data_IF_378471117247
#
_entry.id   IF_378471117247
#
_cell.length_a   1.000
_cell.length_b   1.000
_cell.length_c   1.000
_cell.angle_alpha   90.00
_cell.angle_beta   90.00
_cell.angle_gamma   90.00
#
_symmetry.space_group_name_H-M   'P 1'
#
loop_
_entity.id
_entity.type
_entity.pdbx_description
1 polymer ?
#
# COMPACT_ATOMS: atom_id res chain seq x y z
N UNK A 1 -10.61 -9.25 10.12
CA UNK A 1 -9.20 -9.64 10.93
C UNK A 1 -8.95 -11.25 11.37
N UNK A 2 -9.87 -12.26 11.68
CA UNK A 2 -9.71 -13.41 11.60
C UNK A 2 -8.76 -14.14 10.98
N UNK A 3 -7.93 -13.63 9.11
CA UNK A 3 -7.42 -13.85 8.75
C UNK A 3 -6.40 -14.29 9.08
N UNK A 4 -5.85 -12.77 9.37
CA UNK A 4 -4.38 -12.39 9.72
C UNK A 4 -3.99 -13.41 11.20
N UNK A 5 -4.76 -12.88 11.99
CA UNK A 5 -4.66 -13.57 13.46
C UNK A 5 -4.57 -15.07 13.28
N UNK A 6 -5.66 -16.03 12.52
CA UNK A 6 -5.59 -17.45 12.00
C UNK A 6 -3.83 -17.56 11.18
N UNK A 7 -3.30 -16.38 10.88
CA UNK A 7 -2.30 -16.88 9.40
C UNK A 7 -0.97 -17.02 9.84
N UNK A 8 -1.12 -15.86 11.54
CA UNK A 8 0.49 -15.10 11.53
C UNK A 8 0.49 -15.66 12.78
N UNK A 9 2.15 -16.64 12.99
CA UNK A 9 2.07 -17.08 14.69
C UNK A 9 3.98 -16.11 14.99
N UNK A 10 4.25 -16.18 16.05
CA UNK A 10 5.60 -15.43 16.47
C UNK A 10 6.55 -17.18 16.32
N UNK A 11 7.56 -16.73 15.61
CA UNK A 11 8.46 -17.68 15.37
C UNK A 11 8.91 -17.66 16.75
N UNK A 12 9.25 -17.24 17.60
CA UNK A 12 9.76 -17.44 18.77
C UNK A 12 8.55 -16.79 19.82
N UNK A 13 9.05 -17.24 21.01
CA UNK A 13 8.14 -17.07 22.07
C UNK A 13 8.02 -15.40 22.71
N UNK A 14 9.00 -14.78 22.48
CA UNK A 14 8.54 -13.02 22.61
C UNK A 14 7.55 -12.60 21.27
N UNK A 15 8.04 -13.14 19.85
CA UNK A 15 7.34 -12.58 18.88
C UNK A 15 5.59 -13.29 19.49
N UNK A 16 5.68 -13.92 19.74
CA UNK A 16 4.60 -14.69 19.83
C UNK A 16 3.78 -13.44 20.56
N UNK A 17 4.42 -13.25 22.43
CA UNK A 17 4.03 -11.85 23.17
C UNK A 17 3.70 -10.82 22.78
N UNK A 18 4.44 -10.47 21.14
CA UNK A 18 4.19 -9.46 20.57
C UNK A 18 3.31 -9.22 19.90
N UNK A 19 2.48 -10.35 19.01
CA UNK A 19 1.90 -10.43 18.16
C UNK A 19 0.43 -10.59 18.83
N UNK A 20 0.65 -11.20 20.06
CA UNK A 20 -0.75 -11.47 20.69
C UNK A 20 -1.32 -9.91 21.52
N UNK A 21 -0.41 -9.18 22.12
CA UNK A 21 -0.47 -7.45 22.60
C UNK A 21 -1.15 -6.97 21.29
N UNK A 22 -0.44 -7.12 20.11
CA UNK A 22 -1.12 -6.61 18.88
C UNK A 22 -2.86 -6.57 18.62
N UNK A 23 -3.09 -7.64 19.02
CA UNK A 23 -4.37 -8.27 18.52
C UNK A 23 -5.00 -8.11 19.53
N UNK A 24 -4.87 -7.94 20.86
CA UNK A 24 -5.66 -7.67 21.73
C UNK A 24 -5.86 -6.28 22.07
N UNK A 25 -4.46 -5.47 21.39
CA UNK A 25 -5.59 -3.88 21.11
C UNK A 25 -6.11 -3.30 19.80
N UNK A 26 -6.43 -4.03 19.11
CA UNK A 26 -6.94 -3.82 18.07
C UNK A 26 -8.92 -4.21 18.44
N UNK A 27 -9.97 -3.36 17.47
CA UNK A 27 -10.50 -3.46 17.76
C UNK A 27 -11.26 -4.83 16.53
N UNK A 28 -12.38 -5.60 17.04
CA UNK A 28 -12.81 -6.91 15.83
C UNK A 28 -13.08 -6.56 14.51
N UNK A 29 -12.78 -5.74 14.21
CA UNK A 29 -12.74 -4.85 12.87
C UNK A 29 -11.82 -3.73 12.85
N UNK A 30 -10.22 -3.79 12.66
CA UNK A 30 -9.64 -2.67 12.68
C UNK A 30 -9.62 -2.23 10.98
N UNK A 31 -9.70 -0.91 10.84
CA UNK A 31 -9.52 0.07 9.45
C UNK A 31 -7.61 -0.08 9.27
N UNK A 32 -7.54 -1.17 7.78
CA UNK A 32 -5.94 -1.52 7.75
C UNK A 32 -5.59 -0.95 6.65
N UNK A 33 -4.28 -0.07 6.84
CA UNK A 33 -3.63 0.44 5.67
C UNK A 33 -2.48 0.04 5.27
N UNK A 34 -2.39 -0.68 3.58
CA UNK A 34 -1.31 -0.98 3.25
C UNK A 34 -0.83 -0.48 2.14
N UNK A 35 0.38 -0.33 2.86
CA UNK A 35 1.58 0.37 1.74
C UNK A 35 2.62 -0.35 1.09
N UNK A 36 2.54 -0.61 -0.33
CA UNK A 36 3.37 -1.19 -0.91
C UNK A 36 4.72 -1.03 -1.55
N UNK A 37 5.82 -1.70 -1.94
CA UNK A 37 6.65 -0.76 -1.98
C UNK A 37 7.65 -0.11 -1.03
N UNK A 38 6.84 -0.14 -0.11
CA UNK A 38 7.52 0.60 1.61
C UNK A 38 8.64 0.58 1.69
N UNK A 39 9.56 -0.25 1.11
CA UNK A 39 11.08 -0.24 1.58
C UNK A 39 11.50 -0.12 2.88
N UNK A 40 11.97 0.76 3.37
CA UNK A 40 12.69 1.35 4.92
C UNK A 40 11.74 2.70 5.31
N UNK A 41 10.60 3.14 4.16
CA UNK A 41 10.15 4.24 4.11
C UNK A 41 8.28 4.07 5.33
N UNK A 42 8.48 4.75 6.12
CA UNK A 42 7.11 4.53 7.25
C UNK A 42 6.79 6.01 7.28
N UNK A 43 6.84 6.92 6.49
CA UNK A 43 5.61 8.34 6.48
C UNK A 43 4.57 8.08 6.14
N UNK A 44 3.86 6.54 6.04
CA UNK A 44 2.46 6.85 5.83
C UNK A 44 1.97 6.86 7.88
N UNK A 45 3.12 6.17 8.83
CA UNK A 45 2.20 6.86 10.20
C UNK A 45 2.21 8.21 10.38
N UNK A 46 2.75 9.18 9.58
CA UNK A 46 3.17 10.57 10.18
C UNK A 46 1.44 11.06 9.55
N UNK A 47 0.82 10.93 8.24
CA UNK A 47 0.05 10.99 7.80
C UNK A 47 -1.01 11.94 8.17
N UNK A 48 -1.83 10.99 8.87
CA UNK A 48 -2.77 11.63 9.40
C UNK A 48 -2.84 12.37 10.97
N UNK A 49 -1.24 12.76 11.71
CA UNK A 49 -0.92 13.71 12.63
C UNK A 49 -0.32 15.05 12.25
N UNK A 50 0.24 14.30 11.39
CA UNK A 50 1.07 15.45 10.45
C UNK A 50 0.11 16.66 9.53
N UNK A 51 -1.23 16.14 8.98
CA UNK A 51 -1.83 16.87 7.98
C UNK A 51 -3.54 17.07 8.69
N UNK A 52 -3.44 18.18 9.43
CA UNK A 52 -4.67 18.49 10.23
C UNK A 52 -6.16 18.33 9.28
N UNK A 53 -6.04 18.27 7.85
CA UNK A 53 -7.45 18.11 7.27
C UNK A 53 -7.81 17.07 6.79
N UNK A 54 -6.70 15.79 7.62
CA UNK A 54 -7.26 14.09 7.05
C UNK A 54 -7.42 13.81 9.07
N UNK A 55 -8.11 14.82 9.68
CA UNK A 55 -8.32 14.98 11.20
C UNK A 55 -10.07 13.98 11.45
N UNK A 56 -10.55 14.47 10.01
CA UNK A 56 -11.86 13.70 9.81
C UNK A 56 -11.83 12.65 9.15
N UNK A 57 -10.54 12.22 8.66
CA UNK A 57 -10.47 10.65 8.19
C UNK A 57 -9.92 9.67 9.47
N UNK A 58 -10.95 8.34 9.44
CA UNK A 58 -10.70 7.85 10.08
C UNK A 58 -9.13 7.45 9.96
N UNK A 59 -7.90 7.16 11.46
CA UNK A 59 -6.64 6.98 10.79
C UNK A 59 -6.49 5.44 11.29
N UNK A 60 -5.85 4.97 10.28
CA UNK A 60 -5.71 3.38 10.63
C UNK A 60 -5.19 3.20 11.83
N UNK A 61 -5.77 1.34 11.74
CA UNK A 61 -5.59 0.85 13.46
C UNK A 61 -4.07 -0.09 13.19
N UNK A 62 -3.94 -0.70 11.90
CA UNK A 62 -3.30 -1.52 11.71
C UNK A 62 -2.45 -1.20 10.30
N UNK A 63 -1.29 -1.35 10.34
CA UNK A 63 -0.32 -0.88 9.17
C UNK A 63 -0.06 -2.20 8.92
N UNK A 64 0.08 -2.66 7.38
CA UNK A 64 1.05 -3.53 7.20
C UNK A 64 1.66 -3.19 5.68
N UNK A 65 2.82 -3.05 5.74
CA UNK A 65 3.68 -3.05 4.70
C UNK A 65 4.41 -3.85 3.47
N UNK A 66 4.29 -3.62 2.37
CA UNK A 66 5.12 -4.96 1.06
C UNK A 66 6.45 -4.55 0.96
N UNK A 67 7.70 -4.85 0.70
CA UNK A 67 8.27 -5.13 -0.42
C UNK A 67 9.19 -6.41 -0.53
N UNK A 68 9.77 -6.73 -1.77
CA UNK A 68 10.46 -7.99 -2.23
C UNK A 68 11.95 -8.43 -1.98
N UNK A 69 12.81 -7.44 -2.30
CA UNK A 69 13.66 -7.53 -2.15
C UNK A 69 14.50 -7.12 -1.31
N UNK A 70 15.21 -8.08 -0.94
CA UNK A 70 15.99 -8.23 -0.04
C UNK A 70 16.79 -7.39 0.67
N UNK A 71 16.78 -7.30 1.96
CA UNK A 71 17.40 -6.25 2.95
C UNK A 71 16.81 -4.78 2.86
N UNK A 72 15.82 -4.84 3.76
CA UNK A 72 16.02 -3.46 4.71
C UNK A 72 17.72 -3.25 4.72
N UNK A 73 18.26 -2.10 3.42
CA UNK A 73 19.43 -2.01 4.30
C UNK A 73 19.15 -1.91 5.69
N UNK A 74 20.43 -2.18 6.47
CA UNK A 74 20.67 -1.66 7.87
C UNK A 74 20.33 -0.25 8.22
N UNK A 75 19.59 0.70 7.49
CA UNK A 75 18.83 1.65 7.80
C UNK A 75 17.73 1.09 8.42
N UNK A 76 17.89 1.09 9.92
CA UNK A 76 16.92 0.86 10.59
C UNK A 76 16.01 2.66 11.20
N UNK A 77 16.33 3.05 10.75
CA UNK A 77 16.51 4.18 10.85
C UNK A 77 16.37 5.70 9.52
N UNK A 78 15.32 6.19 9.50
CA UNK A 78 15.01 7.58 8.70
C UNK A 78 15.21 8.79 9.64
N UNK A 79 16.18 9.37 8.96
CA UNK A 79 16.00 11.23 10.10
C UNK A 79 16.35 12.03 8.93
N UNK A 80 15.38 13.04 9.09
CA UNK A 80 15.86 14.15 8.81
C UNK A 80 16.31 15.41 9.92
N UNK A 81 15.69 16.89 9.06
CA UNK A 81 15.67 18.04 10.58
C UNK A 81 15.02 18.06 11.37
N UNK A 82 14.07 17.23 10.58
CA UNK A 82 12.36 17.59 11.94
C UNK A 82 11.65 15.98 12.12
N UNK A 83 12.32 15.09 11.66
CA UNK A 83 11.59 13.89 11.47
C UNK A 83 12.62 12.73 11.52
N UNK A 84 12.46 11.43 12.62
CA UNK A 84 13.22 10.46 12.67
C UNK A 84 12.28 9.49 13.06
N UNK A 85 12.20 8.67 12.25
CA UNK A 85 11.56 7.10 12.68
C UNK A 85 12.24 5.78 12.20
N UNK A 86 12.18 4.71 13.47
CA UNK A 86 13.09 4.25 13.66
C UNK A 86 12.72 3.00 14.06
N UNK A 87 13.22 1.83 13.60
CA UNK A 87 12.41 0.32 14.01
C UNK A 87 13.01 0.00 15.22
N UNK A 88 12.53 -0.30 16.46
CA UNK A 88 12.75 -0.07 17.97
C UNK A 88 12.59 -1.68 18.41
N UNK A 89 12.17 -2.45 17.45
CA UNK A 89 12.24 -3.79 17.57
C UNK A 89 11.49 -4.69 16.17
N UNK A 90 12.19 -5.99 16.53
CA UNK A 90 11.80 -6.64 15.31
C UNK A 90 11.36 -7.98 15.82
N UNK A 91 10.17 -8.64 15.50
CA UNK A 91 9.31 -9.63 15.49
C UNK A 91 9.23 -10.90 14.71
N UNK A 92 10.03 -11.45 14.61
CA UNK A 92 9.89 -12.38 12.99
C UNK A 92 8.65 -13.20 13.61
N UNK A 93 8.13 -13.77 12.21
CA UNK A 93 6.54 -14.32 12.53
C UNK A 93 6.50 -15.50 11.53
N UNK A 94 5.89 -16.63 11.55
CA UNK A 94 5.63 -17.47 11.22
C UNK A 94 4.45 -17.80 10.38
N UNK A 95 4.33 -18.08 9.32
CA UNK A 95 3.00 -18.40 8.25
C UNK A 95 2.24 -20.05 9.30
N UNK A 96 1.02 -20.11 9.28
CA UNK A 96 0.32 -21.52 9.78
C UNK A 96 0.10 -22.25 8.53
N UNK A 97 0.40 -21.90 7.87
CA UNK A 97 -0.31 -22.45 6.11
C UNK A 97 0.88 -21.93 5.03
N UNK A 98 1.25 -23.16 4.36
CA UNK A 98 1.75 -22.59 3.38
C UNK A 98 1.71 -21.65 2.05
N UNK A 99 2.21 -20.59 2.29
CA UNK A 99 1.57 -19.55 0.34
C UNK A 99 2.82 -19.86 -0.09
N UNK A 100 2.11 -20.13 -1.53
CA UNK A 100 3.33 -20.60 -2.42
C UNK A 100 3.22 -18.75 -3.49
N UNK A 101 4.27 -18.61 -2.81
CA UNK A 101 5.46 -17.78 -3.30
C UNK A 101 5.90 -17.77 -4.65
N UNK A 102 5.49 -17.27 -5.68
CA UNK A 102 6.49 -16.92 -6.30
C UNK A 102 6.26 -15.70 -7.31
N UNK A 103 7.29 -14.73 -7.30
CA UNK A 103 7.34 -13.49 -8.02
C UNK A 103 7.39 -13.78 -9.56
N UNK A 104 6.28 -13.09 -9.85
CA UNK A 104 5.88 -13.21 -11.59
C UNK A 104 6.75 -12.27 -12.30
N UNK A 105 7.08 -12.63 -12.78
CA UNK A 105 8.57 -12.08 -13.66
C UNK A 105 7.66 -10.75 -14.83
N UNK A 106 6.27 -11.27 -14.49
CA UNK A 106 5.31 -10.22 -15.13
C UNK A 106 5.25 -8.47 -14.69
N UNK A 107 5.24 -8.84 -13.05
CA UNK A 107 5.59 -7.53 -11.81
C UNK A 107 6.74 -6.70 -11.53
N UNK A 108 7.83 -7.68 -11.74
CA UNK A 108 9.35 -7.35 -11.54
C UNK A 108 10.27 -8.09 -12.55
N UNK A 109 11.16 -6.86 -13.15
CA UNK A 109 12.38 -7.82 -13.57
C UNK A 109 13.45 -7.80 -13.17
N UNK A 110 13.39 -7.67 -11.80
CA UNK A 110 14.57 -8.42 -10.27
C UNK A 110 14.09 -9.13 -9.82
N UNK A 111 12.95 -10.44 -10.29
CA UNK A 111 12.15 -11.50 -9.90
C UNK A 111 13.39 -12.72 -9.09
N UNK A 112 14.86 -12.44 -9.41
CA UNK A 112 15.61 -13.16 -8.53
C UNK A 112 16.58 -12.69 -7.89
N UNK A 113 15.70 -11.75 -7.09
CA UNK A 113 16.28 -10.73 -5.82
C UNK A 113 15.11 -11.35 -4.63
N UNK A 114 13.79 -11.89 -5.23
CA UNK A 114 12.98 -11.93 -4.15
C UNK A 114 13.26 -13.31 -3.41
N UNK A 115 13.28 -12.89 -2.07
CA UNK A 115 13.21 -14.46 -1.15
C UNK A 115 12.71 -15.44 -1.45
N UNK A 116 13.57 -16.82 -1.02
CA UNK A 116 13.35 -18.02 -1.50
C UNK A 116 12.15 -19.02 -0.64
N UNK A 117 11.86 -17.55 0.60
CA UNK A 117 11.05 -18.14 1.66
C UNK A 117 10.19 -16.57 1.71
N UNK A 118 8.41 -16.95 1.94
CA UNK A 118 8.43 -15.66 2.40
C UNK A 118 8.58 -15.55 3.67
N UNK A 119 8.79 -14.51 4.14
CA UNK A 119 9.12 -13.62 5.68
C UNK A 119 8.20 -12.84 6.06
N UNK A 120 7.47 -12.91 7.02
CA UNK A 120 6.81 -11.99 8.28
C UNK A 120 7.27 -11.58 9.39
N UNK A 121 7.77 -10.26 9.27
CA UNK A 121 7.44 -9.64 10.42
C UNK A 121 6.75 -8.34 11.24
N UNK A 122 6.83 -8.96 12.54
CA UNK A 122 5.97 -7.78 13.16
C UNK A 122 7.16 -6.27 13.86
N UNK A 123 7.10 -5.18 12.84
CA UNK A 123 8.04 -4.19 13.47
C UNK A 123 7.68 -3.25 14.61
N UNK A 124 8.11 -3.24 15.73
CA UNK A 124 7.79 -1.37 16.32
C UNK A 124 8.62 -0.31 15.72
N UNK A 125 7.88 0.57 15.46
CA UNK A 125 8.16 1.81 14.55
C UNK A 125 8.01 2.71 16.06
N UNK A 126 8.91 3.74 16.31
CA UNK A 126 9.61 4.70 16.68
C UNK A 126 9.81 5.97 16.05
N UNK A 127 8.68 6.51 16.16
CA UNK A 127 8.54 7.81 15.20
C UNK A 127 8.42 9.13 16.46
N UNK A 128 9.42 10.01 15.68
CA UNK A 128 9.95 11.47 16.56
C UNK A 128 9.81 12.31 15.36
N UNK A 129 9.06 13.40 15.37
CA UNK A 129 8.35 14.50 14.76
C UNK A 129 8.10 15.54 15.65
N UNK A 130 8.73 16.75 15.09
CA UNK A 130 8.26 18.24 15.54
C UNK A 130 6.93 18.80 15.47
N UNK A 131 6.02 17.98 14.43
CA UNK A 131 4.83 18.33 13.78
C UNK A 131 3.64 17.43 14.49
N UNK A 132 4.07 16.09 14.31
CA UNK A 132 3.22 15.18 14.89
C UNK A 132 3.76 14.67 16.41
N UNK A 133 4.60 14.96 17.01
CA UNK A 133 4.77 14.58 17.93
C UNK A 133 5.78 13.58 18.48
N UNK A 134 5.97 12.79 19.44
CA UNK A 134 6.50 11.17 19.56
C UNK A 134 5.63 10.20 19.97
N UNK A 135 5.66 8.82 18.85
CA UNK A 135 5.29 7.78 19.08
C UNK A 135 5.50 6.46 18.79
N UNK A 136 4.67 5.34 18.97
CA UNK A 136 5.35 4.33 18.48
C UNK A 136 3.91 3.72 17.90
N UNK A 137 3.97 3.16 16.91
CA UNK A 137 3.38 2.36 15.72
C UNK A 137 3.66 0.58 15.91
N UNK A 138 3.11 -0.26 15.30
CA UNK A 138 3.29 -1.51 15.01
C UNK A 138 3.01 -1.87 13.74
N UNK A 139 3.77 -2.50 13.07
CA UNK A 139 3.67 -2.29 11.77
C UNK A 139 3.87 -4.21 10.86
N UNK A 140 3.12 -4.26 9.87
CA UNK A 140 3.49 -5.87 9.93
C UNK A 140 3.82 -5.78 8.64
N UNK A 141 4.92 -6.08 8.70
CA UNK A 141 5.67 -6.23 7.14
C UNK A 141 6.39 -7.35 6.62
N UNK A 142 5.39 -7.86 5.50
CA UNK A 142 5.55 -8.55 4.61
C UNK A 142 6.98 -8.94 3.28
N UNK A 143 7.73 -9.54 3.49
CA UNK A 143 9.18 -9.76 2.92
C UNK A 143 8.08 -10.27 1.63
N UNK A 144 7.32 -9.68 0.22
CA UNK A 144 6.58 -10.13 -0.61
C UNK A 144 6.18 -9.12 -1.46
N UNK A 145 6.33 -9.39 -2.73
CA UNK A 145 6.33 -8.29 -4.36
C UNK A 145 4.50 -7.80 -4.24
N UNK A 146 4.18 -6.90 -4.30
CA UNK A 146 2.76 -6.28 -3.91
C UNK A 146 1.85 -6.54 -4.63
N UNK A 147 2.14 -7.10 -5.82
CA UNK A 147 1.12 -7.72 -6.81
C UNK A 147 0.94 -9.16 -6.21
N UNK A 148 1.64 -9.86 -6.26
CA UNK A 148 1.72 -11.43 -5.13
C UNK A 148 0.72 -11.20 -3.58
N UNK A 149 1.39 -10.49 -2.82
CA UNK A 149 0.51 -10.00 -1.42
C UNK A 149 -1.04 -9.36 -1.89
N UNK A 150 -0.77 -8.55 -2.67
CA UNK A 150 -2.70 -8.68 -3.00
C UNK A 150 -3.45 -9.38 -3.76
N UNK A 151 -2.83 -10.02 -4.83
CA UNK A 151 -4.01 -11.29 -5.31
C UNK A 151 -3.87 -12.15 -4.74
N UNK A 152 -2.98 -12.76 -2.95
CA UNK A 152 -2.98 -13.62 -2.28
C UNK A 152 -4.12 -13.32 -0.98
N UNK A 153 -3.90 -12.44 -0.39
CA UNK A 153 -4.44 -11.97 0.53
C UNK A 153 -5.68 -11.39 0.30
N UNK A 154 -5.67 -10.06 -0.26
CA UNK A 154 -6.69 -9.21 -0.54
C UNK A 154 -7.95 -9.56 -1.49
N UNK A 155 -7.51 -10.50 -2.38
CA UNK A 155 -8.39 -10.72 -4.06
C UNK A 155 -8.45 -12.64 -3.39
N UNK A 156 -8.04 -13.46 -2.82
CA UNK A 156 -8.23 -14.98 -2.74
C UNK A 156 -8.39 -15.12 -1.08
N UNK A 157 -8.26 -14.35 -0.41
CA UNK A 157 -8.34 -14.61 1.18
C UNK A 157 -9.48 -13.56 1.31
N UNK A 158 -10.16 -12.47 1.11
CA UNK A 158 -10.59 -11.58 0.88
C UNK A 158 -10.27 -10.82 2.09
N UNK A 159 -8.81 -9.98 2.37
CA UNK A 159 -8.15 -9.47 3.28
C UNK A 159 -9.05 -7.88 3.01
N UNK A 160 -9.55 -6.78 3.86
CA UNK A 160 -10.36 -5.81 3.52
C UNK A 160 -8.92 -4.82 3.93
N UNK A 161 -8.56 -3.98 3.33
CA UNK A 161 -7.81 -2.91 3.10
C UNK A 161 -8.77 -1.28 3.28
N UNK A 162 -8.94 -0.94 4.41
CA UNK A 162 -9.65 0.31 4.15
C UNK A 162 -8.65 1.81 3.67
N UNK A 163 -7.41 1.50 3.79
CA UNK A 163 -6.71 2.60 3.19
C UNK A 163 -5.50 2.13 2.36
N UNK A 164 -4.97 2.83 1.33
CA UNK A 164 -3.93 2.42 0.39
C UNK A 164 -3.61 3.12 0.56
N UNK A 165 -2.13 3.77 0.48
CA UNK A 165 -0.57 4.42 0.67
C UNK A 165 0.25 4.52 -0.56
N UNK A 166 0.04 4.82 -1.69
CA UNK A 166 1.03 5.14 -2.72
C UNK A 166 2.17 6.21 -2.87
N UNK A 167 3.20 6.00 -2.58
CA UNK A 167 4.09 7.41 -2.54
C UNK A 167 5.50 6.37 -3.58
N UNK A 168 5.98 6.66 -4.63
CA UNK A 168 7.12 6.82 -5.44
C UNK A 168 7.49 5.09 -5.22
N UNK A 169 6.63 4.69 -6.72
CA UNK A 169 6.64 3.19 -7.16
C UNK A 169 8.21 3.25 -7.98
N UNK A 170 8.76 2.14 -7.57
CA UNK A 170 10.31 1.50 -7.93
C UNK A 170 10.21 1.67 -9.91
N UNK A 171 9.31 2.22 -10.70
CA UNK A 171 9.04 1.67 -12.15
C UNK A 171 9.85 2.66 -12.52
N UNK A 172 10.52 1.80 -13.44
CA UNK A 172 11.80 2.03 -13.93
C UNK A 172 13.30 1.50 -13.32
N UNK A 173 14.32 2.35 -13.34
CA UNK A 173 14.80 2.02 -12.56
C UNK A 173 15.09 1.09 -11.44
N UNK A 174 13.70 0.81 -10.82
CA UNK A 174 13.81 0.67 -9.08
C UNK A 174 13.50 -1.04 -9.51
N UNK A 175 13.19 -1.66 -10.64
CA UNK A 175 13.28 -3.50 -10.98
C UNK A 175 11.65 -3.63 -10.50
N UNK A 176 10.54 -2.58 -10.47
CA UNK A 176 9.22 -2.96 -10.32
C UNK A 176 8.79 -2.49 -12.27
N UNK A 177 8.47 -4.08 -12.99
CA UNK A 177 7.58 -3.71 -14.25
C UNK A 177 6.15 -2.91 -14.26
N UNK A 178 5.88 -3.10 -13.26
CA UNK A 178 4.59 -2.69 -13.18
C UNK A 178 3.91 -1.77 -11.97
N UNK A 179 3.28 -0.76 -12.10
CA UNK A 179 2.52 0.08 -10.55
C UNK A 179 1.59 -0.37 -10.65
N UNK A 180 1.42 -0.18 -8.78
CA UNK A 180 0.54 -0.71 -7.90
C UNK A 180 -1.11 0.19 -8.66
N UNK A 181 -0.36 1.01 -9.16
CA UNK A 181 -2.20 1.55 -9.67
C UNK A 181 -2.64 0.71 -10.84
N UNK A 182 -2.13 -0.51 -10.86
CA UNK A 182 -2.96 -1.80 -11.65
C UNK A 182 -4.03 -2.06 -10.88
N UNK A 183 -3.75 -2.19 -9.62
CA UNK A 183 -4.99 -2.96 -8.61
C UNK A 183 -5.99 -1.71 -8.24
N UNK A 184 -5.76 -0.40 -8.86
CA UNK A 184 -7.22 0.53 -8.50
C UNK A 184 -8.54 0.05 -9.07
N UNK A 185 -8.72 -0.40 -9.84
CA UNK A 185 -9.99 -1.34 -10.28
C UNK A 185 -10.33 -2.53 -9.27
N UNK A 186 -9.60 -2.50 -8.58
CA UNK A 186 -9.66 -3.69 -7.60
C UNK A 186 -9.97 -3.29 -5.91
N UNK A 187 -9.74 -1.91 -6.14
CA UNK A 187 -10.28 -0.78 -4.63
C UNK A 187 -11.65 -1.34 -3.54
N UNK A 188 -12.61 -0.96 -4.55
CA UNK A 188 -13.83 -0.92 -3.90
C UNK A 188 -14.23 -3.02 -3.41
N UNK A 189 -13.31 -3.48 -4.10
CA UNK A 189 -13.61 -4.93 -3.75
C UNK A 189 -12.74 -5.17 -2.68
N UNK A 190 -11.97 -4.76 -2.39
CA UNK A 190 -10.80 -4.42 -1.45
C UNK A 190 -11.00 -4.17 -0.11
N UNK A 191 -12.30 -2.98 -0.16
CA UNK A 191 -13.14 -2.39 0.86
C UNK A 191 -12.00 -0.93 0.93
N UNK A 192 -11.28 -0.72 -0.14
CA UNK A 192 -10.51 0.67 0.19
C UNK A 192 -11.66 2.03 0.14
N UNK A 193 -11.40 2.92 0.67
CA UNK A 193 -12.44 4.10 1.77
C UNK A 193 -10.88 4.98 1.60
N UNK A 194 -10.38 4.72 0.98
CA UNK A 194 -9.34 6.21 1.46
C UNK A 194 -7.82 5.91 0.02
N UNK A 195 -7.49 6.57 -0.51
CA UNK A 195 -6.21 6.25 -1.21
C UNK A 195 -5.29 7.52 -1.10
N UNK A 196 -4.49 7.30 -0.13
CA UNK A 196 -3.05 8.93 -0.44
C UNK A 196 -2.53 8.20 -1.45
N UNK A 197 -2.12 8.85 -2.29
CA UNK A 197 -1.19 8.49 -3.63
C UNK A 197 -0.29 9.98 -4.11
N UNK A 198 0.75 9.87 -4.27
CA UNK A 198 1.67 10.96 -5.33
C UNK A 198 0.88 11.09 -6.60
N UNK A 199 0.94 12.10 -7.55
CA UNK A 199 0.53 12.03 -8.94
C UNK A 199 0.98 10.93 -9.83
N UNK A 200 1.96 9.97 -9.33
CA UNK A 200 2.10 9.27 -10.70
C UNK A 200 1.45 7.88 -10.90
N UNK A 201 0.80 7.80 -11.91
CA UNK A 201 -0.16 7.16 -12.41
C UNK A 201 0.27 6.05 -13.24
N UNK A 202 0.68 4.69 -13.28
CA UNK A 202 0.91 3.79 -14.55
C UNK A 202 -0.11 2.86 -14.75
N UNK A 203 -0.62 2.94 -16.03
CA UNK A 203 -1.37 0.87 -15.72
C UNK A 203 -0.85 0.36 -17.37
N UNK A 204 -1.05 -0.57 -16.78
CA UNK A 204 -0.58 -1.77 -17.94
C UNK A 204 -1.74 -2.41 -18.64
N UNK A 205 -2.08 -2.32 -19.17
CA UNK A 205 -3.53 -2.69 -20.25
C UNK A 205 -3.69 -4.54 -20.22
N UNK A 206 -2.16 -5.11 -20.31
CA UNK A 206 -2.37 -6.19 -20.52
C UNK A 206 -2.18 -6.97 -18.90
N UNK A 207 -1.58 -6.47 -17.65
CA UNK A 207 -1.66 -7.08 -16.21
C UNK A 207 -2.98 -6.36 -15.95
N UNK A 208 -3.56 -5.49 -16.23
CA UNK A 208 -4.95 -5.14 -15.22
C UNK A 208 -6.08 -5.87 -16.48
N UNK A 209 -5.88 -6.44 -17.71
CA UNK A 209 -6.89 -7.07 -18.40
C UNK A 209 -6.58 -8.98 -17.77
N UNK A 210 -5.55 -9.67 -17.14
CA UNK A 210 -4.97 -10.44 -16.78
C UNK A 210 -5.56 -10.84 -15.31
N UNK A 211 -5.36 -9.39 -14.38
CA UNK A 211 -6.07 -9.57 -13.36
C UNK A 211 -7.26 -9.25 -12.92
N UNK A 212 -8.11 -8.70 -14.21
CA UNK A 212 -9.52 -8.95 -13.83
C UNK A 212 -9.72 -9.88 -14.50
N UNK A 213 -9.84 -11.01 -15.82
CA UNK A 213 -9.76 -12.28 -15.89
C UNK A 213 -9.75 -12.71 -15.02
N UNK A 214 -8.50 -13.29 -14.07
CA UNK A 214 -8.60 -13.97 -12.82
C UNK A 214 -9.73 -13.49 -11.90
N UNK A 215 -9.66 -12.86 -11.41
CA UNK A 215 -10.33 -12.50 -10.30
C UNK A 215 -11.85 -11.88 -10.67
N UNK A 216 -11.95 -10.70 -11.28
CA UNK A 216 -13.38 -10.19 -11.86
C UNK A 216 -13.74 -10.40 -13.11
N UNK A 217 -14.45 -11.97 -13.46
CA UNK A 217 -14.66 -12.22 -14.43
C UNK A 217 -15.72 -11.78 -14.82
N UNK A 218 -16.74 -10.80 -14.08
CA UNK A 218 -17.88 -10.22 -14.28
C UNK A 218 -17.17 -8.69 -14.34
N UNK A 219 -16.31 -8.16 -14.19
CA UNK A 219 -15.69 -6.55 -14.45
C UNK A 219 -14.96 -6.40 -12.87
N UNK A 220 -14.29 -5.57 -12.60
CA UNK A 220 -13.95 -4.56 -11.48
C UNK A 220 -15.12 -4.37 -10.93
N UNK A 221 -15.72 -4.38 -9.41
CA UNK A 221 -16.42 -3.42 -8.72
C UNK A 221 -16.50 -1.96 -8.98
N UNK A 222 -17.58 -1.12 -9.45
CA UNK A 222 -17.29 -0.06 -9.63
C UNK A 222 -17.34 1.18 -8.20
N UNK A 223 -16.31 2.12 -8.55
CA UNK A 223 -16.17 3.29 -7.40
C UNK A 223 -15.57 4.61 -7.77
N UNK A 224 -15.63 5.70 -7.20
CA UNK A 224 -15.98 6.82 -7.32
C UNK A 224 -14.90 7.42 -5.95
N UNK A 225 -14.32 8.50 -6.18
CA UNK A 225 -14.31 9.71 -5.36
C UNK A 225 -15.06 10.25 -5.14
N UNK A 226 -15.02 10.57 -4.07
CA UNK A 226 -15.92 11.79 -3.34
C UNK A 226 -15.70 13.11 -2.52
N UNK A 227 -14.44 12.95 -2.47
CA UNK A 227 -13.52 14.17 -1.82
C UNK A 227 -12.48 13.82 -2.28
N UNK A 228 -11.52 15.09 -2.85
CA UNK A 228 -9.87 14.76 -3.16
C UNK A 228 -9.24 16.13 -2.18
N UNK A 229 -7.95 15.79 -1.37
CA UNK A 229 -7.68 16.80 -0.06
C UNK A 229 -6.10 16.90 -1.18
N UNK A 230 -5.60 17.96 -0.89
CA UNK A 230 -4.28 17.89 -1.32
C UNK A 230 -3.15 18.16 -0.20
N UNK A 231 -2.56 17.07 0.28
CA UNK A 231 -2.03 17.41 1.34
C UNK A 231 -0.24 18.02 1.16
N UNK A 232 0.35 18.26 0.09
CA UNK A 232 1.20 19.13 -0.48
C UNK A 232 2.08 17.97 -0.57
N UNK A 233 3.40 18.42 -0.36
CA UNK A 233 4.23 17.84 -1.00
C UNK A 233 5.20 16.49 0.28
N UNK A 234 5.62 15.38 -0.28
CA UNK A 234 5.83 14.15 0.54
C UNK A 234 6.86 13.81 -0.26
N UNK A 235 8.39 13.79 0.08
CA UNK A 235 9.26 13.51 -0.68
C UNK A 235 9.40 13.90 -1.92
N UNK A 236 9.48 15.34 -1.98
CA UNK A 236 9.35 15.94 -3.26
C UNK A 236 8.29 15.86 -4.62
N UNK A 237 7.21 14.94 -4.37
CA UNK A 237 6.38 14.87 -4.99
C UNK A 237 4.78 15.00 -4.40
N UNK A 238 3.66 16.06 -5.29
CA UNK A 238 2.72 16.44 -4.43
C UNK A 238 1.87 15.01 -3.99
N UNK A 239 1.34 14.77 -3.30
CA UNK A 239 0.19 13.90 -2.00
C UNK A 239 -0.92 14.77 -2.34
N UNK A 240 -1.81 13.70 -2.75
CA UNK A 240 -3.58 13.58 -2.55
C UNK A 240 -4.19 12.59 -1.50
N UNK A 241 -4.80 12.60 -0.89
CA UNK A 241 -5.49 12.35 -0.36
C UNK A 241 -7.37 12.23 -1.19
N UNK A 242 -7.71 11.02 -1.65
CA UNK A 242 -8.85 10.69 -2.20
C UNK A 242 -9.99 9.65 -1.46
N UNK A 243 -10.86 9.75 -1.37
CA UNK A 243 -11.87 9.45 -0.53
C UNK A 243 -12.79 8.91 -1.48
N UNK A 244 -13.24 7.16 -1.09
CA UNK A 244 -13.51 6.59 -1.91
C UNK A 244 -14.80 6.07 -1.78
N UNK A 245 -16.28 5.64 -2.43
CA UNK A 245 -17.30 4.81 -2.24
C UNK A 245 -17.67 4.45 -3.45
N UNK A 246 -17.89 3.15 -3.56
CA UNK A 246 -19.03 2.61 -4.32
C UNK A 246 -19.69 3.20 -4.75
N UNK A 247 -19.74 3.31 -6.08
CA UNK A 247 -20.55 4.03 -7.39
C UNK A 247 -20.47 3.60 -8.71
N UNK A 248 -21.07 4.51 -9.37
CA UNK A 248 -21.46 4.38 -10.83
C UNK A 248 -20.14 4.79 -11.54
N UNK A 249 -19.35 3.92 -12.28
CA UNK A 249 -18.75 4.41 -12.82
C UNK A 249 -18.51 5.67 -13.82
N UNK A 250 -18.04 6.57 -13.00
CA UNK A 250 -18.17 8.33 -13.91
C UNK A 250 -17.20 8.89 -13.87
N UNK A 251 -15.89 8.29 -13.32
CA UNK A 251 -14.74 10.07 -13.65
C UNK A 251 -13.96 9.98 -13.42
N UNK A 252 -12.87 8.75 -13.18
CA UNK A 252 -11.24 9.00 -12.95
C UNK A 252 -10.93 7.59 -13.58
N UNK A 253 -11.09 6.38 -12.94
CA UNK A 253 -10.25 5.03 -13.44
C UNK A 253 -11.10 4.79 -14.87
N UNK A 254 -12.07 4.51 -15.36
CA UNK A 254 -12.82 4.36 -16.97
C UNK A 254 -12.08 5.79 -17.57
N UNK A 255 -12.07 7.00 -17.31
CA UNK A 255 -11.78 8.06 -18.32
C UNK A 255 -9.74 7.62 -18.18
N UNK A 256 -9.17 6.80 -17.34
CA UNK A 256 -7.55 6.23 -17.21
C UNK A 256 -7.32 5.75 -17.86
N UNK A 257 -8.40 4.57 -18.01
CA UNK A 257 -8.41 2.99 -18.45
C UNK A 257 -9.13 3.34 -20.16
N UNK A 258 -9.69 4.21 -20.53
CA UNK A 258 -9.81 4.75 -21.59
C UNK A 258 -9.51 5.44 -22.24
N UNK A 259 -7.82 6.29 -22.11
CA UNK A 259 -7.33 7.67 -22.66
C UNK A 259 -6.28 6.20 -22.46
N UNK A 260 -5.54 5.19 -21.30
CA UNK A 260 -4.66 4.24 -21.68
C UNK A 260 -4.87 3.43 -22.76
N UNK A 261 -5.95 3.14 -23.12
CA UNK A 261 -6.27 2.08 -24.37
C UNK A 261 -6.17 2.47 -25.66
N UNK A 262 -5.93 4.12 -25.40
CA UNK A 262 -5.89 4.71 -27.22
C UNK A 262 -4.67 5.03 -27.97
N UNK A 263 -3.71 4.86 -26.69
CA UNK A 263 -2.39 5.51 -26.76
C UNK A 263 -1.73 6.88 -27.44
N UNK A 264 -2.52 7.82 -27.07
CA UNK A 264 -1.91 9.16 -26.78
C UNK A 264 -1.39 9.40 -26.08
N UNK A 265 0.01 10.57 -26.30
CA UNK A 265 0.79 11.19 -24.93
C UNK A 265 0.04 12.70 -25.09
N UNK A 266 -0.06 12.75 -23.68
CA UNK A 266 -0.48 14.01 -22.99
C UNK A 266 0.56 14.92 -22.56
N UNK A 267 1.75 16.04 -22.66
CA UNK A 267 2.29 16.51 -22.20
C UNK A 267 1.55 17.36 -21.84
N UNK A 268 0.98 17.72 -20.78
CA UNK A 268 0.45 19.44 -20.62
C UNK A 268 1.38 20.25 -20.07
N UNK A 269 2.30 20.88 -21.38
CA UNK A 269 1.99 22.46 -20.41
C UNK A 269 1.47 23.39 -20.53
N UNK A 270 0.89 23.79 -19.11
CA UNK A 270 0.03 25.00 -19.33
C UNK A 270 -0.06 25.88 -20.16
N UNK A 271 -0.28 25.98 -20.78
CA UNK A 271 -0.97 27.50 -21.34
C UNK A 271 -2.37 26.98 -22.27
N UNK A 272 -3.35 27.72 -21.55
CA UNK A 272 -4.59 27.98 -22.07
C UNK A 272 -5.58 27.25 -22.61
N UNK A 273 -6.94 27.46 -22.27
CA UNK A 273 -8.36 26.71 -22.95
C UNK A 273 -8.99 28.03 -24.04
N UNK A 274 -9.37 27.36 -25.43
CA UNK A 274 -10.36 28.06 -25.97
C UNK A 274 -11.36 26.83 -26.36
N UNK A 275 -12.68 27.75 -25.92
CA UNK A 275 -13.60 27.16 -26.50
C UNK A 275 -14.49 27.30 -28.22
N UNK A 276 -14.55 26.04 -28.78
CA UNK A 276 -15.15 26.36 -29.87
C UNK A 276 -15.97 25.09 -30.42
#
# INVERSE_FOLDING_TARGET
MDMLQRLLTGATASAGKALERLWSGLPGEPSICWYPSAGNCFRDLLVWRHYPVLREAPEPQLYIHTDYIDGLPDQDEYRDRHTRVSVAARHPLALNEPIRYRVDPAYASLAGLAPNQLGVELLEIHVQSDSAGEFRRPVLYFHMENFNWFEEFVLARGLRISHLFKLREGCGFGGARASVSNLYPFLARAGCRWLIADQEVHLDQHLGRRLTGRHSPSGPEPWQITRTIRLGELSGMEVQAHQLEPGKQTDWLSRATERITRGSPWAVSASQPDYS
#
